data_IF_420310917848
#
_entry.id   IF_420310917848
#
_cell.length_a   1.000
_cell.length_b   1.000
_cell.length_c   1.000
_cell.angle_alpha   90.00
_cell.angle_beta   90.00
_cell.angle_gamma   90.00
#
_symmetry.space_group_name_H-M   'P 1'
#
loop_
_entity.id
_entity.type
_entity.pdbx_description
1 polymer ?
#
# COMPACT_ATOMS: atom_id res chain seq x y z
N UNK A 1 -15.80 -31.25 -12.95
CA UNK A 1 -14.58 -30.81 -12.96
C UNK A 1 -14.13 -29.77 -13.74
N UNK A 2 -14.39 -28.34 -13.01
CA UNK A 2 -13.83 -27.68 -14.27
C UNK A 2 -12.34 -27.67 -14.48
N UNK A 3 -12.60 -27.55 -16.43
CA UNK A 3 -10.69 -27.39 -16.94
C UNK A 3 -9.86 -26.22 -15.90
N UNK A 4 -8.55 -26.55 -16.16
CA UNK A 4 -7.54 -25.43 -15.83
C UNK A 4 -8.27 -24.20 -16.65
N UNK A 5 -8.54 -24.20 -17.47
CA UNK A 5 -9.20 -22.76 -18.04
C UNK A 5 -10.08 -22.04 -17.62
N UNK A 6 -11.02 -23.32 -17.45
CA UNK A 6 -12.17 -22.84 -16.81
C UNK A 6 -11.81 -21.80 -15.21
N UNK A 7 -11.15 -22.42 -14.50
CA UNK A 7 -10.61 -22.10 -12.98
C UNK A 7 -9.61 -21.05 -13.43
N UNK A 8 -8.40 -21.13 -14.47
CA UNK A 8 -8.16 -19.66 -14.75
C UNK A 8 -8.58 -18.23 -14.80
N UNK A 9 -9.86 -18.65 -15.75
CA UNK A 9 -11.33 -17.46 -15.77
C UNK A 9 -11.60 -17.29 -14.60
N UNK A 10 -12.43 -18.20 -13.52
CA UNK A 10 -12.91 -17.84 -12.55
C UNK A 10 -11.88 -16.90 -11.90
N UNK A 11 -10.89 -17.14 -11.51
CA UNK A 11 -9.88 -16.72 -10.90
C UNK A 11 -9.68 -15.17 -11.14
N UNK A 12 -9.39 -15.19 -12.54
CA UNK A 12 -9.14 -13.89 -13.18
C UNK A 12 -10.82 -13.20 -12.48
N UNK A 13 -11.67 -13.18 -13.04
CA UNK A 13 -13.06 -12.95 -12.91
C UNK A 13 -13.28 -12.81 -11.22
N UNK A 14 -12.84 -13.33 -10.55
CA UNK A 14 -12.55 -12.56 -9.15
C UNK A 14 -11.75 -11.37 -8.86
N UNK A 15 -10.48 -11.69 -9.09
CA UNK A 15 -9.42 -10.62 -9.02
C UNK A 15 -10.41 -9.23 -9.86
N UNK A 16 -10.92 -8.97 -10.85
CA UNK A 16 -10.93 -7.88 -11.64
C UNK A 16 -12.28 -7.17 -10.71
N UNK A 17 -13.22 -8.58 -10.08
CA UNK A 17 -14.01 -7.54 -9.29
C UNK A 17 -13.55 -7.81 -7.86
N UNK A 18 -13.06 -7.84 -7.30
CA UNK A 18 -12.31 -7.33 -6.42
C UNK A 18 -11.09 -6.54 -6.11
N UNK A 19 -10.74 -6.08 -7.55
CA UNK A 19 -9.27 -5.36 -7.79
C UNK A 19 -9.38 -3.38 -7.14
N UNK A 20 -10.63 -3.08 -6.94
CA UNK A 20 -10.99 -2.26 -6.08
C UNK A 20 -11.31 -2.25 -4.49
N UNK A 21 -11.48 -3.24 -3.73
CA UNK A 21 -11.86 -4.03 -2.71
C UNK A 21 -10.28 -4.08 -1.90
N UNK A 22 -9.26 -3.54 -2.04
CA UNK A 22 -7.66 -3.08 -1.71
C UNK A 22 -7.47 -1.86 -2.11
N UNK A 23 -6.57 -1.34 -0.89
CA UNK A 23 -5.78 -0.36 -0.95
C UNK A 23 -4.41 -0.35 -0.34
N UNK A 24 -3.45 0.53 -1.39
CA UNK A 24 -1.98 1.04 -1.09
C UNK A 24 -1.96 1.83 -0.93
N UNK A 25 -0.83 2.32 0.21
CA UNK A 25 0.07 3.54 0.56
C UNK A 25 1.59 3.48 0.93
N UNK A 26 1.87 4.25 0.12
CA UNK A 26 3.40 4.12 -0.16
C UNK A 26 4.03 5.75 0.06
N UNK A 27 5.03 5.74 1.77
CA UNK A 27 5.74 6.42 1.56
C UNK A 27 7.30 6.32 1.00
N UNK A 28 7.81 7.46 0.23
CA UNK A 28 9.24 7.29 -0.53
C UNK A 28 9.96 8.12 -0.06
N UNK A 29 11.48 8.14 -0.02
CA UNK A 29 12.44 9.15 0.27
C UNK A 29 12.17 10.11 -0.94
N UNK A 30 11.86 9.73 -1.87
CA UNK A 30 12.68 10.49 -3.23
C UNK A 30 11.52 10.29 -4.14
N UNK A 31 11.13 10.98 -5.48
CA UNK A 31 10.24 10.63 -6.94
C UNK A 31 11.42 10.14 -7.65
N UNK A 32 12.90 10.48 -7.40
CA UNK A 32 13.57 10.56 -8.66
C UNK A 32 13.59 9.32 -9.23
N UNK A 33 13.65 8.29 -8.69
CA UNK A 33 13.63 7.02 -9.16
C UNK A 33 12.30 6.72 -10.22
N UNK A 34 10.66 7.06 -9.71
CA UNK A 34 9.66 6.91 -9.94
C UNK A 34 9.95 7.69 -11.25
N UNK A 35 10.04 9.18 -11.47
CA UNK A 35 10.55 9.66 -12.94
C UNK A 35 11.26 9.55 -13.46
N UNK A 36 12.68 8.98 -13.80
CA UNK A 36 13.14 8.03 -14.49
C UNK A 36 12.62 7.17 -15.01
N UNK A 37 11.88 6.39 -14.16
CA UNK A 37 11.31 4.81 -14.88
C UNK A 37 9.80 5.41 -15.04
N UNK A 38 9.69 6.72 -15.63
CA UNK A 38 8.18 7.07 -16.36
C UNK A 38 7.22 6.41 -15.64
N UNK A 39 6.75 6.17 -14.68
CA UNK A 39 5.81 5.40 -13.54
C UNK A 39 5.40 6.63 -12.67
N UNK A 40 5.53 8.40 -12.54
CA UNK A 40 4.56 8.76 -12.49
C UNK A 40 3.86 9.65 -13.15
N UNK A 41 2.70 10.13 -12.46
CA UNK A 41 1.78 10.67 -13.40
C UNK A 41 2.07 12.45 -13.55
N UNK A 42 1.53 13.00 -14.21
CA UNK A 42 1.77 14.57 -13.98
C UNK A 42 1.68 14.94 -12.72
N UNK A 43 0.33 14.61 -11.95
CA UNK A 43 -0.06 14.79 -10.85
C UNK A 43 1.18 14.14 -9.52
N UNK A 44 1.85 13.75 -9.99
CA UNK A 44 3.04 13.06 -8.97
C UNK A 44 4.35 13.81 -9.61
N UNK A 45 4.64 14.31 -10.45
CA UNK A 45 5.43 15.17 -10.89
C UNK A 45 5.53 16.72 -10.27
N UNK A 46 4.23 16.75 -10.06
CA UNK A 46 3.79 18.14 -9.65
C UNK A 46 4.49 18.11 -7.63
N UNK A 47 4.80 17.17 -7.46
CA UNK A 47 5.10 17.45 -5.89
C UNK A 47 7.02 17.46 -6.06
N UNK A 48 6.96 18.66 -6.54
CA UNK A 48 8.48 19.21 -6.72
C UNK A 48 9.66 18.72 -5.44
N UNK A 49 11.16 18.38 -6.08
CA UNK A 49 12.31 18.70 -5.29
C UNK A 49 12.08 19.61 -4.19
N UNK A 50 11.06 19.44 -3.03
CA UNK A 50 11.38 20.41 -1.69
C UNK A 50 11.74 19.66 -1.15
N UNK A 51 13.00 19.66 0.06
CA UNK A 51 13.71 19.35 0.89
C UNK A 51 13.19 19.12 1.88
N UNK A 52 13.42 17.71 2.24
CA UNK A 52 12.66 17.71 3.56
C UNK A 52 11.34 16.78 3.44
N UNK A 53 10.71 16.50 1.81
CA UNK A 53 9.39 16.16 1.77
C UNK A 53 9.06 14.94 1.88
N UNK A 54 8.09 13.82 2.25
CA UNK A 54 8.37 12.27 2.37
C UNK A 54 6.97 12.06 1.66
N UNK A 55 7.20 12.00 0.15
CA UNK A 55 5.91 12.15 -0.39
C UNK A 55 4.90 10.75 -0.09
N UNK A 56 3.45 10.48 -0.46
CA UNK A 56 2.92 9.39 -0.24
C UNK A 56 1.82 9.11 -0.87
N UNK A 57 2.18 8.00 -1.63
CA UNK A 57 1.85 7.35 -3.20
C UNK A 57 0.31 6.58 -2.54
N UNK A 58 -0.42 6.46 -3.26
CA UNK A 58 -1.83 5.56 -3.33
C UNK A 58 -1.96 4.42 -4.83
N UNK A 59 -2.02 3.52 -5.05
CA UNK A 59 -2.15 2.38 -5.65
C UNK A 59 -3.47 2.39 -5.36
N UNK A 60 -5.02 2.32 -5.98
CA UNK A 60 -6.23 1.54 -5.94
C UNK A 60 -6.54 1.86 -7.47
N UNK A 61 -7.10 0.10 -7.05
CA UNK A 61 -7.14 -0.01 -8.79
C UNK A 61 -5.85 -0.32 -9.54
N UNK A 62 -5.16 0.59 -10.67
CA UNK A 62 -4.58 0.34 -11.62
C UNK A 62 -3.75 1.39 -11.61
N UNK A 63 -3.39 2.36 -10.74
CA UNK A 63 -3.01 3.75 -10.82
C UNK A 63 -2.40 4.13 -9.60
N UNK A 64 -0.94 4.31 -10.21
CA UNK A 64 0.37 4.95 -9.08
C UNK A 64 -0.44 6.43 -8.75
N UNK A 65 -0.83 6.98 -7.83
CA UNK A 65 -1.17 8.55 -7.79
C UNK A 65 -0.81 9.04 -6.44
N UNK A 66 -0.35 10.41 -6.44
CA UNK A 66 0.00 11.32 -5.74
C UNK A 66 -1.04 11.30 -4.57
N UNK A 67 -0.86 10.62 -3.18
CA UNK A 67 -1.94 10.72 -2.19
C UNK A 67 -1.54 12.03 -1.78
N UNK A 68 -0.29 12.41 -1.01
CA UNK A 68 -0.14 13.56 0.53
C UNK A 68 1.14 13.53 0.08
N UNK A 69 1.46 15.31 0.42
CA UNK A 69 3.25 15.66 0.64
C UNK A 69 3.01 15.72 2.32
N UNK A 70 4.09 15.15 2.59
CA UNK A 70 3.99 14.85 4.22
C UNK A 70 5.66 15.36 4.54
N UNK A 71 5.90 16.12 5.69
CA UNK A 71 6.90 17.06 5.88
C UNK A 71 7.84 15.60 7.35
N UNK A 72 8.72 14.46 7.04
CA UNK A 72 8.92 13.94 7.48
C UNK A 72 8.31 12.57 7.50
N UNK A 73 8.61 11.55 8.09
CA UNK A 73 8.37 9.89 8.13
C UNK A 73 7.14 10.14 9.02
N UNK A 74 7.09 10.66 10.52
CA UNK A 74 6.29 10.76 11.35
C UNK A 74 4.75 10.76 10.66
N UNK A 75 4.66 12.42 9.91
CA UNK A 75 3.46 12.24 8.98
C UNK A 75 3.13 11.77 8.32
N UNK A 76 3.79 11.39 7.42
CA UNK A 76 3.23 9.80 6.07
C UNK A 76 2.88 9.17 7.07
N UNK A 77 3.29 8.45 7.96
CA UNK A 77 2.89 7.14 8.76
C UNK A 77 1.50 7.39 9.67
N UNK A 78 1.33 8.62 9.74
CA UNK A 78 -0.12 9.24 10.47
C UNK A 78 -1.23 9.05 9.43
N UNK A 79 -0.69 9.68 7.80
CA UNK A 79 -1.50 9.71 7.10
C UNK A 79 -2.18 8.61 6.22
N UNK A 80 -0.93 7.70 6.19
CA UNK A 80 -1.18 6.02 5.66
C UNK A 80 -2.16 5.39 6.93
N UNK A 81 -1.74 5.68 7.79
CA UNK A 81 -2.91 4.65 9.22
C UNK A 81 -3.83 5.30 8.45
N UNK A 82 -4.66 6.89 9.08
CA UNK A 82 -5.88 7.21 8.47
C UNK A 82 -6.52 7.09 7.60
N UNK A 83 -5.58 6.62 6.22
CA UNK A 83 -6.09 6.96 5.23
C UNK A 83 -6.93 4.93 4.95
N UNK A 84 -6.12 4.04 5.64
CA UNK A 84 -6.40 2.60 5.61
C UNK A 84 -7.51 2.56 6.39
N UNK A 85 -7.32 3.39 7.63
CA UNK A 85 -8.83 3.13 8.80
C UNK A 85 -10.15 4.00 8.35
N UNK A 86 -9.88 4.86 7.61
CA UNK A 86 -10.77 5.88 6.87
C UNK A 86 -11.46 4.40 5.73
N UNK A 87 -10.61 3.56 5.04
CA UNK A 87 -11.11 2.51 3.82
C UNK A 87 -12.16 1.63 4.43
N UNK A 88 -10.98 0.85 5.74
CA UNK A 88 -11.89 -0.06 6.39
C UNK A 88 -12.89 0.34 6.81
N UNK A 89 -13.40 1.39 7.28
CA UNK A 89 -14.66 1.65 8.48
C UNK A 89 -15.70 2.02 6.90
N UNK A 90 -15.17 2.84 6.46
CA UNK A 90 -16.40 3.08 5.20
C UNK A 90 -16.99 1.74 4.62
N UNK A 91 -16.42 0.50 5.01
CA UNK A 91 -16.57 -0.45 3.54
C UNK A 91 -17.02 -1.73 5.09
N UNK A 92 -16.43 -1.73 5.95
CA UNK A 92 -16.94 -2.70 6.91
C UNK A 92 -17.66 -1.93 8.22
N UNK A 93 -18.64 -1.87 8.36
CA UNK A 93 -19.58 -1.00 9.56
C UNK A 93 -19.68 -1.83 11.11
N UNK A 94 -19.31 -3.25 10.74
CA UNK A 94 -19.56 -3.76 12.16
C UNK A 94 -17.88 -3.48 12.90
N UNK A 95 -17.08 -2.97 12.86
CA UNK A 95 -15.90 -2.78 13.07
C UNK A 95 -14.58 -3.39 13.16
N UNK A 96 -14.94 -4.74 12.99
CA UNK A 96 -14.49 -6.31 12.96
C UNK A 96 -13.27 -6.13 11.96
N UNK A 97 -12.45 -5.32 11.44
CA UNK A 97 -11.87 -5.47 10.26
C UNK A 97 -11.12 -6.73 10.29
N UNK A 98 -10.48 -7.25 11.23
CA UNK A 98 -9.66 -8.92 11.29
C UNK A 98 -10.48 -10.07 10.39
N UNK A 99 -11.76 -10.15 10.71
CA UNK A 99 -13.18 -10.70 9.81
C UNK A 99 -12.56 -10.75 8.22
N UNK A 100 -12.94 -8.85 8.30
CA UNK A 100 -13.20 -8.90 6.65
C UNK A 100 -12.11 -8.66 5.55
N UNK A 101 -10.55 -8.37 6.56
CA UNK A 101 -9.50 -8.04 5.44
C UNK A 101 -8.27 -8.56 5.81
N UNK A 102 -7.17 -8.84 5.43
CA UNK A 102 -5.50 -8.71 5.97
C UNK A 102 -5.18 -7.33 5.74
N UNK A 103 -4.31 -7.12 6.33
CA UNK A 103 -3.13 -6.53 6.63
C UNK A 103 -1.87 -6.18 6.21
N UNK A 104 -1.06 -5.81 5.60
CA UNK A 104 0.38 -6.08 4.78
C UNK A 104 1.18 -4.98 5.13
N UNK A 105 2.21 -4.75 4.69
CA UNK A 105 3.24 -4.14 4.52
C UNK A 105 4.29 -4.14 4.28
N UNK A 106 4.78 -3.62 2.80
CA UNK A 106 6.41 -3.80 2.49
C UNK A 106 7.23 -2.53 2.68
N UNK A 107 8.34 -3.16 2.34
CA UNK A 107 9.40 -2.06 2.83
C UNK A 107 10.75 -1.78 1.93
N UNK A 108 11.26 -1.23 1.51
CA UNK A 108 12.85 -0.92 1.00
C UNK A 108 14.24 -0.77 1.52
N UNK A 109 15.00 -1.87 1.59
CA UNK A 109 16.55 -1.50 2.54
C UNK A 109 16.39 -1.49 4.08
N UNK A 110 15.69 -0.45 4.41
CA UNK A 110 15.58 -0.34 6.27
C UNK A 110 14.79 -1.72 6.74
N UNK A 111 15.32 -2.49 7.53
CA UNK A 111 14.63 -3.74 8.33
C UNK A 111 14.24 -2.86 9.51
N UNK A 112 14.76 -2.30 10.19
CA UNK A 112 14.91 -1.52 11.32
C UNK A 112 13.43 -0.46 11.55
N UNK A 113 13.45 0.59 10.73
CA UNK A 113 12.14 1.23 10.37
C UNK A 113 11.42 0.16 9.28
N UNK A 114 11.11 -0.79 9.72
CA UNK A 114 10.09 -1.97 9.06
C UNK A 114 9.42 -2.75 10.14
N UNK A 115 10.55 -3.03 10.97
CA UNK A 115 9.79 -3.29 12.00
C UNK A 115 9.36 -2.37 13.32
N UNK A 116 9.92 -1.01 13.50
CA UNK A 116 8.77 -0.04 13.94
C UNK A 116 8.03 -0.48 13.35
N UNK A 117 7.59 -0.09 11.96
CA UNK A 117 6.52 0.12 11.40
C UNK A 117 5.35 -1.07 11.65
N UNK A 118 5.79 -1.94 11.47
CA UNK A 118 5.04 -3.33 11.85
C UNK A 118 4.51 -3.12 13.08
N UNK A 119 5.45 -2.82 14.24
CA UNK A 119 4.41 -2.36 15.62
C UNK A 119 4.02 -1.59 15.71
N UNK A 120 3.80 -0.52 15.08
CA UNK A 120 2.92 0.74 14.53
C UNK A 120 1.60 0.05 14.43
N UNK A 121 1.43 -0.20 12.83
CA UNK A 121 0.45 -1.04 12.21
C UNK A 121 -0.10 -2.02 13.50
N UNK A 122 0.09 -3.09 13.80
CA UNK A 122 -0.19 -4.14 14.54
C UNK A 122 -1.13 -3.63 15.93
N UNK A 123 -0.36 -2.62 16.29
CA UNK A 123 -1.13 -1.38 17.87
C UNK A 123 -2.28 -0.88 17.11
N UNK A 124 -2.10 -0.01 15.83
CA UNK A 124 -3.28 0.62 15.09
C UNK A 124 -4.92 -0.74 14.64
N UNK A 125 -4.07 -1.45 14.09
CA UNK A 125 -4.67 -2.77 13.47
C UNK A 125 -4.90 -3.65 14.29
N UNK A 126 -5.48 -3.73 15.52
CA UNK A 126 -5.18 -5.32 16.43
C UNK A 126 -6.28 -6.57 15.79
N UNK A 127 -6.05 -7.35 16.13
CA UNK A 127 -6.97 -8.32 15.13
C UNK A 127 -6.66 -8.99 14.02
N UNK A 128 -6.14 -7.55 12.83
CA UNK A 128 -6.12 -8.53 11.76
C UNK A 128 -5.25 -9.27 11.61
N UNK A 129 -4.93 -9.96 10.73
CA UNK A 129 -3.50 -11.02 10.07
C UNK A 129 -2.46 -10.15 8.91
N UNK A 130 -1.66 -10.22 9.70
CA UNK A 130 -1.15 -9.24 9.47
C UNK A 130 0.58 -10.13 8.93
N UNK A 131 0.85 -9.60 7.30
CA UNK A 131 2.20 -9.90 6.98
C UNK A 131 3.29 -8.73 6.40
N UNK A 132 4.20 -9.04 6.37
CA UNK A 132 5.55 -7.86 6.12
C UNK A 132 6.96 -8.64 5.50
N UNK A 133 6.96 -7.99 4.05
CA UNK A 133 7.64 -8.43 2.87
C UNK A 133 8.60 -7.28 2.70
N UNK A 134 10.06 -7.72 2.58
CA UNK A 134 10.87 -6.55 1.27
C UNK A 134 9.92 -6.39 -0.08
N UNK A 135 10.29 -5.45 -0.71
CA UNK A 135 9.87 -5.12 -1.98
C UNK A 135 10.26 -5.82 -2.96
N UNK A 136 9.54 -6.15 -3.83
CA UNK A 136 10.88 -7.31 -4.83
C UNK A 136 11.77 -5.55 -5.64
N UNK A 137 13.03 -6.87 -6.25
CA UNK A 137 14.18 -5.76 -6.93
C UNK A 137 13.28 -4.74 -7.47
N UNK A 138 12.63 -5.37 -8.40
CA UNK A 138 11.84 -4.57 -9.84
C UNK A 138 11.38 -3.57 -9.20
N UNK A 139 10.62 -3.48 -7.84
CA UNK A 139 9.77 -2.39 -7.66
C UNK A 139 10.65 -1.55 -6.92
N UNK A 140 11.63 -2.26 -6.32
CA UNK A 140 12.23 -1.38 -5.15
C UNK A 140 13.61 -0.52 -6.52
N UNK A 141 14.12 -0.61 -7.69
CA UNK A 141 14.92 0.08 -8.55
C UNK A 141 13.94 1.32 -9.17
N UNK A 142 12.45 1.14 -9.00
CA UNK A 142 11.78 2.23 -9.43
C UNK A 142 11.69 3.06 -8.37
N UNK A 143 11.42 2.56 -6.99
CA UNK A 143 10.93 3.47 -5.30
C UNK A 143 11.98 3.98 -5.20
N UNK A 144 13.20 3.35 -5.01
CA UNK A 144 14.30 3.75 -4.12
C UNK A 144 14.38 2.87 -2.45
N UNK A 145 15.82 3.34 -1.94
CA UNK A 145 15.26 2.77 -0.54
C UNK A 145 14.71 3.90 -0.08
N UNK A 146 14.38 3.30 1.52
CA UNK A 146 13.86 3.94 2.61
C UNK A 146 12.32 4.46 2.44
N UNK A 147 11.55 3.53 1.35
CA UNK A 147 10.27 3.45 1.39
C UNK A 147 9.64 2.56 2.31
N UNK A 148 8.39 2.84 3.10
CA UNK A 148 7.53 1.95 3.87
C UNK A 148 6.12 1.88 3.48
N UNK A 149 5.63 1.17 2.73
CA UNK A 149 4.05 0.85 2.47
C UNK A 149 3.05 -0.02 3.36
N UNK A 150 1.92 0.03 3.74
CA UNK A 150 0.94 -0.20 4.33
C UNK A 150 -0.36 -0.81 2.49
N UNK A 151 -0.78 -1.70 2.94
CA UNK A 151 -2.06 -2.52 1.86
C UNK A 151 -2.62 -3.10 2.95
N UNK A 152 -4.06 -2.96 2.12
CA UNK A 152 -5.28 -3.81 3.39
C UNK A 152 -5.61 -4.72 1.81
N UNK A 153 -6.12 -6.06 2.37
CA UNK A 153 -7.27 -6.89 0.86
C UNK A 153 -8.21 -7.13 1.67
N UNK A 154 -9.29 -7.48 0.89
CA UNK A 154 -10.55 -7.88 1.07
C UNK A 154 -10.15 -9.46 1.70
N UNK A 155 -10.84 -10.31 2.20
CA UNK A 155 -10.82 -11.35 2.22
C UNK A 155 -12.04 -12.02 1.48
N UNK A 156 -11.65 -12.64 0.17
CA UNK A 156 -12.55 -13.34 -0.08
C UNK A 156 -13.15 -15.03 0.27
N UNK A 157 -14.32 -14.30 0.53
CA UNK A 157 -14.99 -15.79 1.46
C UNK A 157 -15.15 -16.97 0.43
N UNK A 158 -14.74 -17.99 0.79
CA UNK A 158 -15.12 -19.60 0.02
C UNK A 158 -16.52 -19.68 0.29
#
# INVERSE_FOLDING_TARGET
>A
VRSRRQRQMCIRDSLEADKLDSGIYIMVDTLKYLKKGGRVTAAGAAIGTVLGIKPVLQIHGEKLDAFAKTRGVKQAKKKMIAAVRKELEERFQDGDFGKHAYLQSAYTKDEEAALKWKEELMAEFPGMEFQQDPLSLSVACHIGAGALAVAWTHKIDD
#
